data_IF_350397047287
#
_entry.id   IF_350397047287
#
_cell.length_a   1.000
_cell.length_b   1.000
_cell.length_c   1.000
_cell.angle_alpha   90.00
_cell.angle_beta   90.00
_cell.angle_gamma   90.00
#
_symmetry.space_group_name_H-M   'P 1'
#
loop_
_entity.id
_entity.type
_entity.pdbx_description
1 polymer ?
#
# COMPACT_ATOMS: atom_id res chain seq x y z
N UNK A 1 18.56 5.17 -19.57
CA UNK A 1 19.11 6.18 -19.04
C UNK A 1 18.72 6.86 -17.59
N UNK A 2 16.90 6.98 -17.67
CA UNK A 2 16.73 7.74 -16.08
C UNK A 2 16.37 6.59 -15.17
N UNK A 3 16.19 5.38 -15.23
CA UNK A 3 16.41 4.37 -14.16
C UNK A 3 17.42 3.94 -13.99
N UNK A 4 18.78 4.47 -15.29
CA UNK A 4 20.22 3.79 -14.93
C UNK A 4 20.71 4.70 -13.67
N UNK A 5 20.19 6.26 -13.93
CA UNK A 5 20.47 7.55 -13.14
C UNK A 5 19.96 6.99 -11.29
N UNK A 6 18.75 6.61 -11.59
CA UNK A 6 17.69 6.13 -10.27
C UNK A 6 18.67 4.62 -9.80
N UNK A 7 18.85 3.78 -10.12
CA UNK A 7 19.88 2.58 -10.02
C UNK A 7 21.43 3.84 -9.45
N UNK A 8 22.07 4.05 -10.13
CA UNK A 8 23.04 4.05 -9.17
C UNK A 8 23.49 5.50 -8.39
N UNK A 9 22.09 6.46 -8.15
CA UNK A 9 22.06 7.21 -6.84
C UNK A 9 21.43 5.95 -5.96
N UNK A 10 20.40 5.22 -6.26
CA UNK A 10 19.70 4.79 -4.78
C UNK A 10 20.78 3.53 -4.38
N UNK A 11 21.22 2.46 -5.02
CA UNK A 11 22.40 1.98 -4.07
C UNK A 11 23.47 1.73 -3.40
N UNK A 12 24.10 3.01 -3.58
CA UNK A 12 24.77 3.52 -2.14
C UNK A 12 24.10 3.28 -0.94
N UNK A 13 23.00 3.73 -1.21
CA UNK A 13 22.28 3.71 0.27
C UNK A 13 21.52 2.12 0.42
N UNK A 14 21.39 1.35 -0.30
CA UNK A 14 20.88 0.45 -0.53
C UNK A 14 21.90 -0.63 0.55
N UNK A 15 23.21 -0.39 0.10
CA UNK A 15 24.60 -1.20 0.60
C UNK A 15 24.87 -0.89 1.96
N UNK A 16 24.70 0.71 2.61
CA UNK A 16 24.83 1.42 3.46
C UNK A 16 23.29 0.71 5.02
N UNK A 17 22.60 0.34 4.05
CA UNK A 17 21.25 -0.36 4.72
C UNK A 17 22.01 -2.05 5.20
N UNK A 18 22.22 -2.60 4.01
CA UNK A 18 22.34 -4.03 4.03
C UNK A 18 23.68 -4.04 5.32
N UNK A 19 25.04 -3.42 5.05
CA UNK A 19 25.70 -3.39 5.88
C UNK A 19 25.95 -3.30 7.67
N UNK A 20 24.79 -2.20 7.72
CA UNK A 20 24.62 -1.49 9.28
C UNK A 20 23.44 -2.70 9.46
N UNK A 21 22.55 -2.99 8.79
CA UNK A 21 21.32 -4.92 9.27
C UNK A 21 20.17 -3.52 9.46
N UNK A 22 20.06 -2.16 8.85
CA UNK A 22 19.09 -1.47 9.01
C UNK A 22 17.83 -1.81 7.85
N UNK A 23 16.46 -1.50 8.99
CA UNK A 23 15.39 -2.08 7.50
C UNK A 23 15.20 -0.40 6.74
N UNK A 24 14.92 -1.03 4.90
CA UNK A 24 14.08 -0.15 5.18
C UNK A 24 12.90 0.07 4.32
N UNK A 25 11.86 1.13 4.16
CA UNK A 25 10.52 1.38 3.85
C UNK A 25 11.10 2.17 2.57
N UNK A 26 10.52 1.42 1.47
CA UNK A 26 9.93 2.00 0.21
C UNK A 26 8.64 2.13 0.55
N UNK A 27 8.12 3.68 0.16
CA UNK A 27 6.97 4.48 0.21
C UNK A 27 6.59 5.14 -1.09
N UNK A 28 5.60 4.60 -1.73
CA UNK A 28 4.82 5.28 -2.47
C UNK A 28 3.71 6.66 -2.28
N UNK A 29 3.54 7.55 -2.17
CA UNK A 29 2.08 8.36 -2.31
C UNK A 29 1.13 8.86 -3.64
N UNK A 30 0.61 8.75 -3.66
CA UNK A 30 -0.68 9.25 -5.04
C UNK A 30 -0.33 11.11 -4.23
N UNK A 31 -0.62 11.29 -5.56
CA UNK A 31 -0.26 12.80 -6.06
C UNK A 31 1.57 12.92 -5.42
N UNK A 32 2.25 12.64 -5.73
CA UNK A 32 3.60 12.72 -5.27
C UNK A 32 4.66 11.77 -6.12
N UNK A 33 4.16 10.95 -7.27
CA UNK A 33 4.41 10.16 -8.00
C UNK A 33 5.63 10.81 -8.84
N UNK A 34 6.79 10.60 -9.81
CA UNK A 34 7.63 11.02 -10.42
C UNK A 34 7.08 11.77 -12.03
N UNK A 35 7.19 12.32 -12.30
CA UNK A 35 7.09 12.91 -14.40
C UNK A 35 7.07 11.81 -14.98
N UNK A 36 8.02 10.91 -14.53
CA UNK A 36 8.30 9.89 -15.60
C UNK A 36 6.69 8.61 -15.30
N UNK A 37 6.76 8.35 -14.41
CA UNK A 37 5.72 7.50 -13.67
C UNK A 37 4.39 7.98 -14.29
N UNK A 38 4.16 9.53 -13.70
CA UNK A 38 2.73 10.03 -13.87
C UNK A 38 2.46 10.04 -15.92
N UNK A 39 3.64 10.10 -16.77
CA UNK A 39 3.74 10.01 -18.06
C UNK A 39 3.40 8.88 -18.34
N UNK A 40 3.62 7.97 -18.27
CA UNK A 40 3.52 6.33 -18.49
C UNK A 40 2.36 5.54 -17.82
N UNK A 41 2.34 5.41 -16.54
CA UNK A 41 0.99 4.94 -16.33
C UNK A 41 -0.14 6.25 -15.59
N UNK A 42 0.29 7.37 -15.49
CA UNK A 42 -0.64 8.22 -14.56
C UNK A 42 -0.46 8.27 -13.27
N UNK A 43 -1.40 8.56 -12.26
CA UNK A 43 -1.68 9.29 -11.14
C UNK A 43 -2.36 7.78 -10.57
N UNK A 44 -2.05 6.71 -10.54
CA UNK A 44 -3.21 5.79 -10.64
C UNK A 44 -2.86 4.26 -9.51
N UNK A 45 -3.26 3.92 -9.04
CA UNK A 45 -2.89 2.48 -8.09
C UNK A 45 -1.56 2.26 -9.19
N UNK A 46 -1.94 1.42 -10.49
CA UNK A 46 -0.76 1.00 -10.96
C UNK A 46 0.61 1.90 -10.93
N UNK A 47 0.56 3.20 -11.65
CA UNK A 47 1.27 4.24 -11.03
C UNK A 47 2.36 4.16 -9.67
N UNK A 48 1.71 3.95 -8.73
CA UNK A 48 1.91 3.69 -7.46
C UNK A 48 2.98 2.55 -7.22
N UNK A 49 2.20 1.36 -7.97
CA UNK A 49 2.75 -0.33 -7.58
C UNK A 49 3.99 -0.09 -8.67
N UNK A 50 4.52 0.42 -10.04
CA UNK A 50 5.21 0.32 -10.53
C UNK A 50 6.47 1.28 -9.87
N UNK A 51 6.12 2.72 -9.41
CA UNK A 51 7.19 2.90 -8.54
C UNK A 51 7.47 2.39 -7.74
N UNK A 52 6.42 1.51 -6.79
CA UNK A 52 7.62 0.72 -5.82
C UNK A 52 8.10 -0.40 -6.16
N UNK A 53 7.80 -0.85 -7.22
CA UNK A 53 8.53 -2.23 -7.86
C UNK A 53 9.84 -1.88 -8.50
N UNK A 54 9.65 -0.66 -9.43
CA UNK A 54 11.26 -0.23 -9.91
C UNK A 54 12.64 -0.02 -8.43
N UNK A 55 12.13 0.50 -7.51
CA UNK A 55 13.24 0.42 -6.41
C UNK A 55 12.78 -0.91 -5.91
N UNK A 56 12.09 -1.68 -5.79
CA UNK A 56 12.12 -3.14 -4.98
C UNK A 56 13.03 -4.15 -5.84
N UNK A 57 13.36 -4.13 -7.29
CA UNK A 57 13.76 -4.69 -7.99
C UNK A 57 15.53 -4.55 -8.15
N UNK A 58 15.65 -2.79 -7.49
CA UNK A 58 17.72 -2.62 -7.27
C UNK A 58 17.94 -3.14 -5.96
N UNK A 59 16.95 -3.49 -4.94
CA UNK A 59 17.40 -3.78 -3.61
C UNK A 59 17.00 -5.32 -3.61
N UNK A 60 16.55 -5.94 -4.11
CA UNK A 60 16.47 -7.70 -5.32
C UNK A 60 18.15 -8.02 -5.56
N UNK A 61 18.31 -6.99 -6.47
CA UNK A 61 19.64 -6.93 -7.37
C UNK A 61 20.81 -7.09 -6.51
N UNK A 62 20.69 -6.09 -5.45
CA UNK A 62 21.48 -6.02 -4.58
C UNK A 62 21.46 -6.92 -3.21
N UNK A 63 20.85 -7.95 -3.55
CA UNK A 63 20.15 -9.09 -2.12
C UNK A 63 19.70 -8.34 -1.11
N UNK A 64 19.32 -7.32 -0.99
CA UNK A 64 18.86 -6.73 0.47
C UNK A 64 17.40 -6.88 0.30
N UNK A 65 17.00 -7.15 1.15
CA UNK A 65 15.75 -7.76 1.27
C UNK A 65 14.88 -7.98 3.11
N UNK A 66 15.62 -6.83 3.83
CA UNK A 66 15.28 -5.92 4.71
C UNK A 66 14.09 -4.52 4.19
N UNK A 67 12.62 -4.75 3.79
CA UNK A 67 12.64 -3.75 3.73
C UNK A 67 10.83 -4.34 3.67
N UNK A 68 10.30 -3.24 3.95
CA UNK A 68 8.84 -2.79 4.08
C UNK A 68 8.30 -2.34 2.71
N UNK A 69 6.90 -2.15 2.64
CA UNK A 69 5.97 -1.45 1.54
C UNK A 69 4.90 -0.72 2.25
N UNK A 70 4.66 0.76 1.57
CA UNK A 70 3.19 1.53 1.59
C UNK A 70 2.89 1.81 0.86
N UNK A 71 2.20 2.16 0.75
CA UNK A 71 0.71 2.85 -0.84
C UNK A 71 0.13 3.78 -0.15
N UNK A 72 0.42 5.30 0.02
CA UNK A 72 -0.12 5.23 0.83
C UNK A 72 -1.26 6.57 0.10
N UNK A 73 -2.49 7.41 0.60
CA UNK A 73 -3.36 7.78 -0.59
C UNK A 73 -4.22 8.41 0.37
N UNK A 74 -4.97 9.50 0.27
CA UNK A 74 -6.27 10.41 0.67
C UNK A 74 -7.41 9.84 0.50
N UNK A 75 -7.60 9.11 -1.03
CA UNK A 75 -8.50 8.89 -1.25
C UNK A 75 -8.10 6.99 -0.66
N UNK A 76 -9.51 6.64 0.14
CA UNK A 76 -9.01 4.91 0.64
C UNK A 76 -9.39 3.62 -0.72
N UNK A 77 -10.06 4.33 -1.31
CA UNK A 77 -10.18 3.04 -2.83
C UNK A 77 -9.45 3.18 -3.39
N UNK A 78 -8.41 4.63 -3.91
CA UNK A 78 -6.97 3.90 -4.47
C UNK A 78 -6.19 3.58 -3.37
N UNK A 79 -6.21 3.93 -2.15
CA UNK A 79 -4.99 3.02 -1.65
C UNK A 79 -5.52 1.49 -1.20
N UNK A 80 -6.24 1.30 -0.86
CA UNK A 80 -6.81 -0.27 -1.56
C UNK A 80 -6.47 -0.62 -2.68
N UNK A 81 -6.87 -0.45 -3.68
CA UNK A 81 -6.76 -1.12 -4.96
C UNK A 81 -5.07 -0.62 -5.26
N UNK A 82 -4.24 0.13 -5.06
CA UNK A 82 -3.03 0.10 -4.92
C UNK A 82 -2.07 -1.31 -3.69
N UNK A 83 -2.35 -1.95 -2.77
CA UNK A 83 -2.50 -2.53 -1.85
C UNK A 83 -2.61 -4.00 -2.50
N UNK A 84 -4.02 -4.00 -2.84
CA UNK A 84 -4.07 -5.08 -3.29
C UNK A 84 -3.21 -5.36 -4.77
N UNK A 85 -3.34 -4.74 -5.66
CA UNK A 85 -2.49 -4.45 -6.72
C UNK A 85 -1.07 -4.79 -6.52
N UNK A 86 -0.37 -3.88 -5.63
CA UNK A 86 0.69 -4.26 -5.29
C UNK A 86 1.34 -5.95 -4.32
N UNK A 87 0.43 -6.58 -3.54
CA UNK A 87 0.45 -7.80 -3.19
C UNK A 87 0.34 -9.00 -4.96
N UNK A 88 -0.29 -8.59 -5.42
CA UNK A 88 -0.54 -9.49 -6.69
C UNK A 88 0.55 -9.33 -7.63
N UNK A 89 1.07 -8.28 -7.53
CA UNK A 89 2.25 -7.71 -8.50
C UNK A 89 3.58 -8.75 -7.81
N UNK A 90 3.80 -8.60 -6.61
CA UNK A 90 5.05 -8.76 -5.63
C UNK A 90 4.77 -10.53 -5.90
N UNK A 91 3.39 -11.43 -5.86
CA UNK A 91 2.90 -12.57 -5.70
C UNK A 91 3.88 -13.20 -7.10
N UNK A 92 2.98 -12.49 -8.53
CA UNK A 92 3.89 -12.84 -9.36
C UNK A 92 5.12 -13.07 -9.47
N UNK A 93 6.20 -12.04 -8.96
CA UNK A 93 7.44 -11.91 -9.20
C UNK A 93 7.83 -12.90 -7.71
N UNK A 94 7.76 -13.24 -7.19
CA UNK A 94 7.89 -14.46 -5.85
C UNK A 94 8.16 -13.51 -4.79
N UNK A 95 8.02 -12.26 -4.70
CA UNK A 95 8.36 -11.41 -3.76
C UNK A 95 7.22 -11.45 -2.85
N UNK A 96 7.48 -11.28 -1.06
CA UNK A 96 6.31 -11.14 -0.50
C UNK A 96 7.58 -10.24 0.96
N UNK A 97 7.14 -9.18 1.17
CA UNK A 97 7.92 -7.82 2.07
C UNK A 97 6.19 -7.72 2.70
N UNK A 98 6.33 -7.48 4.18
CA UNK A 98 5.49 -6.62 5.11
C UNK A 98 5.03 -5.63 4.67
N UNK A 99 3.67 -5.28 4.46
CA UNK A 99 2.92 -4.01 4.45
C UNK A 99 3.00 -3.12 5.52
N UNK A 100 3.50 -1.90 5.05
CA UNK A 100 2.99 -0.46 6.19
C UNK A 100 1.54 0.08 6.12
N UNK A 101 0.49 -0.23 6.72
CA UNK A 101 -0.85 0.71 6.30
C UNK A 101 -0.75 1.67 6.99
N UNK A 102 -1.52 2.86 5.76
CA UNK A 102 -1.93 4.29 6.32
C UNK A 102 -2.81 4.87 5.68
N UNK A 103 -3.67 5.77 5.95
CA UNK A 103 -4.11 6.71 5.07
C UNK A 103 -3.53 8.11 5.71
N UNK A 104 -3.31 8.52 4.11
CA UNK A 104 -2.67 10.15 4.20
C UNK A 104 -3.97 11.52 4.45
N UNK A 105 -3.62 12.19 5.34
CA UNK A 105 -4.34 13.13 5.31
C UNK A 105 -5.86 12.68 5.90
N UNK A 106 -6.20 11.84 6.94
CA UNK A 106 -7.51 10.99 6.63
C UNK A 106 -8.01 12.18 7.21
N UNK A 107 -7.87 13.38 8.01
CA UNK A 107 -9.01 14.37 8.47
C UNK A 107 -8.62 14.28 10.00
N UNK A 108 -9.87 15.11 10.53
CA UNK A 108 -9.75 15.59 12.38
C UNK A 108 -10.76 14.58 12.73
N UNK A 109 -11.42 14.88 13.82
CA UNK A 109 -12.03 13.73 14.64
C UNK A 109 -12.99 12.68 13.58
N UNK A 110 -14.24 12.82 13.96
CA UNK A 110 -15.03 10.79 13.57
C UNK A 110 -14.56 11.13 11.69
N UNK A 111 -14.38 12.05 10.72
CA UNK A 111 -14.25 11.99 9.74
C UNK A 111 -13.09 10.90 9.55
N UNK A 112 -11.54 11.55 10.25
CA UNK A 112 -10.55 10.86 9.96
C UNK A 112 -10.56 9.61 10.40
N UNK A 113 -11.23 9.56 11.94
CA UNK A 113 -11.41 7.58 12.21
C UNK A 113 -11.93 6.77 10.99
N UNK A 114 -13.08 7.37 10.45
CA UNK A 114 -13.91 6.64 9.71
C UNK A 114 -12.91 6.19 8.59
N UNK A 115 -12.75 7.16 7.79
CA UNK A 115 -11.81 6.89 6.82
C UNK A 115 -10.71 6.07 7.43
N UNK A 116 -9.74 6.22 8.16
CA UNK A 116 -8.61 5.07 8.80
C UNK A 116 -9.30 4.05 8.79
N UNK A 117 -10.23 3.71 9.57
CA UNK A 117 -11.40 2.61 9.36
C UNK A 117 -11.58 1.80 8.45
N UNK A 118 -12.04 2.57 7.17
CA UNK A 118 -12.22 2.11 5.99
C UNK A 118 -11.14 1.54 5.10
N UNK A 119 -10.23 2.40 5.17
CA UNK A 119 -9.00 2.06 4.01
C UNK A 119 -8.02 1.30 4.73
N UNK A 120 -7.14 1.52 6.07
CA UNK A 120 -7.11 0.00 6.85
C UNK A 120 -7.66 -1.28 6.93
N UNK A 121 -8.74 -1.40 7.49
CA UNK A 121 -9.93 -2.02 8.38
C UNK A 121 -9.76 -2.70 6.78
N UNK A 122 -10.48 -2.63 5.65
CA UNK A 122 -10.56 -3.30 4.33
C UNK A 122 -9.54 -4.13 3.98
N UNK A 123 -8.12 -3.26 3.87
CA UNK A 123 -6.88 -4.20 3.72
C UNK A 123 -6.38 -5.43 5.10
N UNK A 124 -6.61 -5.37 6.06
CA UNK A 124 -6.88 -6.31 7.42
C UNK A 124 -7.82 -7.20 6.89
N UNK A 125 -9.06 -7.01 6.94
CA UNK A 125 -10.68 -7.69 6.43
C UNK A 125 -9.60 -9.21 4.96
N UNK A 126 -8.87 -8.32 4.33
CA UNK A 126 -8.17 -8.99 3.19
C UNK A 126 -7.13 -10.16 3.57
N UNK A 127 -7.09 -9.80 5.06
CA UNK A 127 -5.82 -10.76 5.50
C UNK A 127 -4.30 -9.50 5.52
N UNK A 128 -4.39 -8.43 4.72
CA UNK A 128 -3.15 -7.37 4.30
C UNK A 128 -2.77 -6.58 5.38
N UNK A 129 -1.67 -6.49 5.94
CA UNK A 129 -0.28 -5.67 6.31
C UNK A 129 -0.49 -6.56 7.78
N UNK A 130 0.79 -6.03 8.32
CA UNK A 130 1.81 -5.93 9.11
C UNK A 130 1.90 -4.99 10.16
N UNK A 131 1.86 -3.73 9.83
CA UNK A 131 2.08 -2.44 10.64
C UNK A 131 1.15 -1.53 10.17
N UNK A 132 0.24 -0.59 11.01
CA UNK A 132 -0.66 0.39 10.67
C UNK A 132 -0.34 1.69 11.49
N UNK A 133 -0.47 2.40 10.39
CA UNK A 133 -0.52 4.06 10.93
C UNK A 133 -1.89 4.80 10.80
N UNK A 134 -2.36 5.11 11.95
CA UNK A 134 -3.58 6.34 12.19
C UNK A 134 -2.77 7.48 11.79
N UNK A 135 -3.39 8.41 11.05
CA UNK A 135 -2.88 9.92 10.92
C UNK A 135 -4.26 10.90 10.72
N UNK A 136 -4.34 11.27 12.08
CA UNK A 136 -5.17 12.82 12.21
C UNK A 136 -4.54 14.13 12.39
N UNK A 137 -5.59 14.90 11.97
CA UNK A 137 -5.37 16.15 12.36
C UNK A 137 -5.76 16.60 13.60
N UNK A 138 -5.09 15.87 14.92
CA UNK A 138 -5.40 15.72 16.16
C UNK A 138 -3.63 15.68 17.18
N UNK A 139 -3.89 16.12 18.16
CA UNK A 139 -2.63 15.52 18.78
C UNK A 139 -2.29 14.17 18.72
N UNK A 140 -0.75 13.91 18.92
CA UNK A 140 -0.60 12.08 18.30
C UNK A 140 -0.91 11.33 19.35
N UNK A 141 -1.41 11.62 20.80
CA UNK A 141 -1.94 11.04 21.32
C UNK A 141 -3.49 10.23 20.81
N UNK A 142 -3.95 11.17 20.31
CA UNK A 142 -5.28 10.47 20.22
C UNK A 142 -5.60 10.04 19.04
N UNK A 143 -4.27 9.39 18.17
CA UNK A 143 -4.04 8.35 17.27
C UNK A 143 -3.77 7.05 17.54
N UNK A 144 -3.08 6.89 18.73
CA UNK A 144 -3.07 5.64 19.58
C UNK A 144 -3.95 4.61 19.83
N UNK A 145 -5.29 5.13 20.17
CA UNK A 145 -6.77 4.62 20.65
C UNK A 145 -7.22 3.87 19.83
N UNK A 146 -7.02 4.79 18.62
CA UNK A 146 -7.51 4.70 16.93
C UNK A 146 -6.99 3.29 16.53
N UNK A 147 -5.83 3.20 16.38
CA UNK A 147 -4.94 2.67 15.95
C UNK A 147 -5.25 0.76 16.93
N UNK A 148 -5.23 1.37 18.39
CA UNK A 148 -5.52 0.02 18.78
C UNK A 148 -6.65 -0.65 18.52
N UNK A 149 -7.80 -0.13 18.80
CA UNK A 149 -8.95 -0.58 18.41
C UNK A 149 -8.85 -1.19 16.97
N UNK A 150 -8.32 -0.65 15.93
CA UNK A 150 -8.02 -1.40 14.73
C UNK A 150 -7.55 -2.65 14.70
N UNK A 151 -6.76 -2.44 15.36
CA UNK A 151 -5.32 -3.78 15.46
C UNK A 151 -6.09 -4.91 16.05
N UNK A 152 -6.18 -4.14 17.34
CA UNK A 152 -7.43 -5.80 18.31
C UNK A 152 -8.58 -6.66 17.41
N UNK A 153 -8.94 -5.91 16.82
CA UNK A 153 -10.25 -6.35 15.87
C UNK A 153 -9.94 -7.19 15.02
N UNK A 154 -8.79 -7.25 14.69
CA UNK A 154 -8.27 -8.28 13.54
C UNK A 154 -7.09 -9.01 14.37
N UNK A 155 -6.48 -9.31 15.30
CA UNK A 155 -5.36 -10.07 16.20
C UNK A 155 -5.82 -11.26 16.92
N UNK A 156 -7.75 -11.88 16.64
CA UNK A 156 -7.86 -12.43 17.43
C UNK A 156 -8.49 -13.62 16.06
N UNK A 157 -8.44 -12.71 15.00
CA UNK A 157 -8.73 -13.00 13.93
C UNK A 157 -8.79 -14.77 13.53
N UNK A 158 -9.17 -15.97 13.99
CA UNK A 158 -8.91 -17.56 13.36
C UNK A 158 -8.65 -16.96 11.89
N UNK A 159 -7.07 -17.92 11.46
CA UNK A 159 -7.47 -18.29 9.98
C UNK A 159 -8.25 -19.34 9.36
N UNK A 160 -9.08 -18.34 8.37
CA UNK A 160 -9.42 -19.65 7.78
C UNK A 160 -9.19 -20.34 6.59
N UNK A 161 -9.39 -22.03 7.29
CA UNK A 161 -8.74 -22.95 6.60
C UNK A 161 -9.57 -23.27 5.46
N UNK A 162 -10.68 -22.61 5.28
CA UNK A 162 -11.74 -23.05 4.24
C UNK A 162 -10.70 -21.93 3.00
N UNK A 163 -10.81 -22.85 1.63
CA UNK A 163 -10.34 -22.28 0.62
C UNK A 163 -11.57 -21.41 -0.25
N UNK A 164 -11.46 -20.14 -0.03
CA UNK A 164 -12.23 -19.47 -0.82
C UNK A 164 -12.89 -20.11 -2.14
N UNK A 165 -13.98 -20.67 -2.42
CA UNK A 165 -15.06 -20.79 -3.39
C UNK A 165 -14.06 -19.85 -4.48
N UNK A 166 -13.56 -20.46 -6.17
CA UNK A 166 -12.62 -19.03 -6.51
C UNK A 166 -14.22 -17.96 -7.26
N UNK A 167 -14.11 -17.48 -6.58
CA UNK A 167 -14.78 -16.00 -6.94
C UNK A 167 -14.23 -15.72 -8.01
N UNK A 168 -15.00 -15.17 -9.05
CA UNK A 168 -14.16 -14.70 -10.56
C UNK A 168 -15.78 -13.29 -9.72
N UNK A 169 -14.31 -12.38 -9.97
CA UNK A 169 -15.31 -10.86 -10.13
C UNK A 169 -15.78 -10.83 -10.93
N UNK A 170 -16.71 -9.85 -11.34
CA UNK A 170 -17.49 -9.61 -12.72
C UNK A 170 -16.88 -8.54 -13.20
N UNK A 171 -15.63 -7.65 -12.40
CA UNK A 171 -15.21 -6.57 -12.39
C UNK A 171 -13.40 -6.52 -11.86
N UNK A 172 -12.86 -5.58 -12.55
CA UNK A 172 -11.46 -5.88 -12.13
C UNK A 172 -12.03 -5.02 -11.02
N UNK A 173 -10.91 -5.70 -9.73
CA UNK A 173 -10.71 -4.80 -8.28
C UNK A 173 -9.79 -3.82 -8.31
N UNK A 174 -8.94 -3.82 -9.73
CA UNK A 174 -7.70 -2.67 -9.81
C UNK A 174 -7.55 -1.45 -11.18
N UNK A 175 -8.95 -1.85 -11.35
CA UNK A 175 -9.35 -0.67 -12.43
C UNK A 175 -11.00 0.01 -12.20
N UNK A 176 -10.75 0.81 -12.54
CA UNK A 176 -12.63 1.85 -12.31
C UNK A 176 -13.19 1.59 -13.61
N UNK A 177 -14.21 1.30 -13.83
CA UNK A 177 -14.90 1.09 -14.36
C UNK A 177 -16.62 1.37 -14.30
N UNK A 178 -16.94 2.59 -14.60
CA UNK A 178 -18.10 3.16 -14.82
C UNK A 178 -19.55 2.17 -14.64
N UNK A 179 -20.09 1.84 -13.53
CA UNK A 179 -21.45 1.46 -14.34
C UNK A 179 -22.05 2.17 -14.83
N UNK A 180 -22.98 1.08 -15.92
CA UNK A 180 -24.55 1.97 -16.35
C UNK A 180 -25.34 2.50 -15.87
N UNK A 181 -25.85 3.90 -15.94
CA UNK A 181 -26.90 4.21 -14.83
C UNK A 181 -28.15 3.39 -15.54
N UNK A 182 -28.89 2.66 -14.79
CA UNK A 182 -30.50 2.14 -15.22
C UNK A 182 -31.37 3.66 -14.35
N UNK A 183 -32.31 4.12 -15.59
CA UNK A 183 -33.73 4.34 -15.41
C UNK A 183 -34.15 3.53 -14.15
N UNK A 184 -34.91 4.58 -12.78
CA UNK A 184 -35.60 3.57 -11.86
C UNK A 184 -36.54 4.51 -12.29
N UNK A 185 -37.71 3.45 -12.75
CA UNK A 185 -39.12 4.17 -12.89
C UNK A 185 -40.01 3.63 -11.97
#
# INVERSE_FOLDING_TARGET
>A
EELERIRERFTPLVRICKEHGTAMRIGTNHGSLSDRILSRYGDTPLGMVESAMEFLRICEDEGYHNLVLSMKASNTQVMVQAYRLLVATMQEHGMNYPLHLGVTEAGDGEDGRIKSAVGIGTLLEDGLGDTIRVSLTEDPEFEIPVAKALAERYSQRKKSTEKAAGWELPYSPYDYARRDTHEVI
#
